data_IF_924142942426
#
_entry.id   IF_924142942426
#
_cell.length_a   1.000
_cell.length_b   1.000
_cell.length_c   1.000
_cell.angle_alpha   90.00
_cell.angle_beta   90.00
_cell.angle_gamma   90.00
#
_symmetry.space_group_name_H-M   'P 1'
#
loop_
_entity.id
_entity.type
_entity.pdbx_description
1 polymer ?
#
# COMPACT_ATOMS: atom_id res chain seq x y z
N UNK A 1 35.96 -7.95 20.83
CA UNK A 1 35.33 -9.67 21.26
C UNK A 1 33.69 -9.30 20.85
N UNK A 2 33.68 -10.59 20.55
CA UNK A 2 32.83 -10.90 18.99
C UNK A 2 32.41 -10.45 17.86
N UNK A 3 33.36 -10.98 17.08
CA UNK A 3 33.69 -11.29 15.71
C UNK A 3 32.58 -12.56 15.02
N UNK A 4 32.59 -13.45 16.00
CA UNK A 4 31.45 -14.77 15.78
C UNK A 4 29.93 -13.84 15.19
N UNK A 5 29.71 -12.76 15.70
CA UNK A 5 28.15 -12.63 15.60
C UNK A 5 27.75 -12.27 14.41
N UNK A 6 28.71 -11.23 13.57
CA UNK A 6 28.40 -10.80 11.82
C UNK A 6 28.60 -11.80 11.28
N UNK A 7 29.83 -12.78 11.59
CA UNK A 7 30.12 -14.06 10.50
C UNK A 7 28.84 -14.92 10.23
N UNK A 8 28.04 -15.35 11.76
CA UNK A 8 26.67 -16.08 11.38
C UNK A 8 26.10 -15.42 10.92
N UNK A 9 25.20 -13.95 10.71
CA UNK A 9 24.38 -12.91 10.35
C UNK A 9 24.88 -13.35 8.49
N UNK A 10 26.45 -13.31 8.03
CA UNK A 10 26.30 -13.40 7.04
C UNK A 10 25.94 -14.64 6.06
N UNK A 11 26.06 -15.59 6.89
CA UNK A 11 26.16 -16.52 6.39
C UNK A 11 24.58 -17.25 6.28
N UNK A 12 23.56 -16.60 6.58
CA UNK A 12 22.13 -16.51 6.53
C UNK A 12 21.18 -15.80 5.54
N UNK A 13 22.00 -14.53 5.04
CA UNK A 13 21.88 -13.86 4.05
C UNK A 13 22.39 -14.28 2.50
N UNK A 14 23.86 -15.51 2.36
CA UNK A 14 24.40 -15.43 1.11
C UNK A 14 25.51 -14.47 0.56
N UNK A 15 25.49 -13.91 1.61
CA UNK A 15 26.86 -12.62 1.15
C UNK A 15 27.66 -12.99 1.39
N UNK A 16 28.93 -12.76 0.27
CA UNK A 16 30.46 -13.06 0.88
C UNK A 16 31.27 -11.68 0.65
N UNK A 17 31.33 -11.42 1.77
CA UNK A 17 32.28 -10.00 1.80
C UNK A 17 33.63 -10.76 1.94
N UNK A 18 34.12 -9.78 0.56
CA UNK A 18 34.89 -9.56 -0.11
C UNK A 18 35.50 -8.35 -0.07
N UNK A 19 36.96 -7.75 0.25
CA UNK A 19 37.43 -6.39 0.72
C UNK A 19 36.86 -5.94 -0.52
N UNK A 20 37.22 -4.73 -0.67
CA UNK A 20 37.35 -3.41 -2.32
C UNK A 20 38.83 -3.40 -2.56
N UNK A 21 39.13 -3.69 -3.43
CA UNK A 21 40.69 -3.55 -4.25
C UNK A 21 39.71 -2.58 -5.14
N UNK A 22 40.52 -1.35 -5.17
CA UNK A 22 40.79 -0.45 -6.24
C UNK A 22 40.80 -0.77 -7.88
N UNK A 23 40.18 -0.19 -8.75
CA UNK A 23 40.61 -0.47 -10.12
C UNK A 23 41.46 0.41 -10.47
N UNK A 24 42.66 -0.25 -10.80
CA UNK A 24 43.65 0.35 -12.01
C UNK A 24 43.17 0.66 -12.92
N UNK A 25 43.11 2.22 -13.34
CA UNK A 25 43.41 2.64 -14.63
C UNK A 25 43.88 2.16 -15.82
N UNK A 26 43.82 1.13 -16.60
CA UNK A 26 44.33 0.64 -17.85
C UNK A 26 43.76 1.51 -18.70
N UNK A 27 44.64 2.49 -19.56
CA UNK A 27 44.63 3.05 -20.97
C UNK A 27 44.82 2.16 -21.69
N UNK A 28 43.22 1.78 -22.74
CA UNK A 28 43.35 0.94 -23.70
C UNK A 28 43.48 2.25 -25.28
N UNK A 29 44.44 1.83 -26.16
CA UNK A 29 44.80 2.52 -27.30
C UNK A 29 43.70 1.73 -28.23
N UNK A 30 43.33 2.33 -29.46
CA UNK A 30 42.91 2.17 -30.51
C UNK A 30 43.41 0.49 -31.39
N UNK A 31 42.77 -0.82 -31.23
CA UNK A 31 42.42 -1.16 -32.99
C UNK A 31 41.49 -1.88 -33.89
N UNK A 32 41.01 -1.22 -34.27
CA UNK A 32 40.09 -2.08 -35.69
C UNK A 32 40.70 -2.71 -36.20
N UNK A 33 39.10 -3.92 -36.13
CA UNK A 33 39.36 -5.00 -37.01
C UNK A 33 37.52 -4.97 -37.37
N UNK A 34 37.58 -4.45 -38.79
CA UNK A 34 36.13 -4.11 -39.23
C UNK A 34 35.06 -5.92 -39.40
N UNK A 35 34.36 -6.37 -39.01
CA UNK A 35 33.32 -7.05 -39.21
C UNK A 35 31.80 -6.56 -38.76
N UNK A 36 31.46 -6.40 -40.57
CA UNK A 36 29.67 -6.14 -40.33
C UNK A 36 28.60 -7.09 -39.92
N UNK A 37 28.15 -7.02 -38.50
CA UNK A 37 26.71 -7.15 -38.30
C UNK A 37 25.32 -5.98 -38.15
N UNK A 38 24.87 -5.28 -38.98
CA UNK A 38 24.03 -4.21 -39.05
C UNK A 38 23.03 -4.78 -37.87
N UNK A 39 22.88 -4.50 -36.49
CA UNK A 39 21.60 -4.23 -36.31
C UNK A 39 20.96 -2.43 -35.50
N UNK A 40 20.75 -1.76 -36.32
CA UNK A 40 21.25 -0.01 -35.40
C UNK A 40 19.62 0.03 -35.23
N UNK A 41 20.04 0.90 -34.45
CA UNK A 41 18.93 1.84 -33.33
C UNK A 41 17.87 1.19 -32.38
N UNK A 42 18.58 0.81 -31.41
CA UNK A 42 17.70 1.50 -29.79
C UNK A 42 18.49 2.03 -28.53
N UNK A 43 20.02 2.60 -29.10
CA UNK A 43 20.94 2.79 -28.67
C UNK A 43 21.44 4.40 -28.17
N UNK A 44 20.38 5.20 -28.51
CA UNK A 44 21.06 6.52 -27.70
C UNK A 44 19.63 7.14 -26.87
N UNK A 45 20.43 7.74 -25.95
CA UNK A 45 20.09 8.62 -24.75
C UNK A 45 19.31 7.96 -23.65
N UNK A 46 19.62 7.63 -22.77
CA UNK A 46 19.42 7.70 -21.69
C UNK A 46 20.70 7.95 -20.69
N UNK A 47 20.10 9.42 -19.52
CA UNK A 47 21.17 10.02 -18.90
C UNK A 47 21.52 9.72 -17.25
N UNK A 48 20.50 8.26 -17.16
CA UNK A 48 20.62 7.99 -15.56
C UNK A 48 20.11 5.85 -16.16
N UNK A 49 21.17 5.54 -14.62
CA UNK A 49 21.42 4.11 -14.98
C UNK A 49 20.11 3.28 -14.68
N UNK A 50 18.93 3.60 -14.17
CA UNK A 50 17.62 3.49 -14.01
C UNK A 50 16.63 3.10 -14.76
N UNK A 51 15.70 2.24 -15.87
CA UNK A 51 14.97 2.75 -16.99
C UNK A 51 13.98 3.72 -16.54
N UNK A 52 13.60 3.87 -15.57
CA UNK A 52 11.96 4.68 -14.67
C UNK A 52 12.68 5.86 -14.95
N UNK A 53 14.21 6.32 -14.48
CA UNK A 53 14.04 8.18 -14.74
C UNK A 53 14.21 8.51 -15.99
N UNK A 54 14.27 7.85 -16.73
CA UNK A 54 13.86 8.46 -18.55
C UNK A 54 12.28 7.57 -18.55
N UNK A 55 11.71 7.07 -18.55
CA UNK A 55 10.70 6.69 -18.42
C UNK A 55 9.55 8.24 -19.12
N UNK A 56 8.74 7.92 -19.89
CA UNK A 56 8.10 9.21 -19.92
C UNK A 56 6.66 8.92 -19.40
N UNK A 57 5.55 10.36 -19.26
CA UNK A 57 4.56 9.98 -18.54
C UNK A 57 3.70 8.31 -18.74
N UNK A 58 3.91 8.32 -20.20
CA UNK A 58 2.98 7.04 -20.39
C UNK A 58 3.27 5.56 -19.97
N UNK A 59 4.90 5.72 -20.60
CA UNK A 59 5.94 4.34 -20.25
C UNK A 59 5.62 4.06 -18.59
N UNK A 60 5.64 4.73 -17.57
CA UNK A 60 5.50 5.04 -16.55
C UNK A 60 4.15 4.84 -15.81
N UNK A 61 3.12 5.16 -16.52
CA UNK A 61 1.83 4.49 -15.85
C UNK A 61 1.49 3.20 -16.31
N UNK A 62 2.27 2.65 -17.84
CA UNK A 62 1.96 1.86 -18.68
C UNK A 62 2.58 0.49 -17.82
N UNK A 63 3.43 1.27 -17.11
CA UNK A 63 4.53 0.18 -16.43
C UNK A 63 5.45 -0.22 -17.80
N UNK A 64 5.44 0.33 -18.98
CA UNK A 64 6.22 -0.43 -20.26
C UNK A 64 7.88 -0.30 -20.10
N UNK A 65 8.56 0.36 -19.42
CA UNK A 65 9.80 0.13 -18.69
C UNK A 65 10.31 -1.21 -18.07
N UNK A 66 9.26 -1.48 -17.48
CA UNK A 66 9.45 -2.86 -16.90
C UNK A 66 9.33 -3.93 -18.20
N UNK A 67 8.90 -4.16 -19.36
CA UNK A 67 8.83 -5.07 -19.97
C UNK A 67 9.96 -5.83 -20.07
N UNK A 68 11.40 -4.56 -20.09
CA UNK A 68 12.68 -5.59 -21.46
C UNK A 68 12.79 -6.76 -19.98
N UNK A 69 13.15 -6.07 -18.81
CA UNK A 69 13.15 -7.36 -17.56
C UNK A 69 12.09 -8.64 -17.41
N UNK A 70 10.75 -8.31 -17.95
CA UNK A 70 10.06 -9.63 -17.52
C UNK A 70 10.33 -10.24 -19.08
N UNK A 71 10.54 -9.51 -20.06
CA UNK A 71 11.19 -10.50 -21.31
C UNK A 71 11.96 -11.29 -20.81
N UNK A 72 12.97 -10.84 -20.53
CA UNK A 72 14.42 -11.68 -20.09
C UNK A 72 14.24 -12.22 -18.77
N UNK A 73 13.63 -12.17 -18.05
CA UNK A 73 12.68 -13.12 -16.49
C UNK A 73 12.01 -14.71 -17.48
N UNK A 74 11.03 -14.29 -18.31
CA UNK A 74 10.30 -15.53 -18.93
C UNK A 74 11.48 -16.01 -20.07
N UNK A 75 12.54 -15.32 -20.74
CA UNK A 75 13.55 -16.42 -21.67
C UNK A 75 14.39 -17.17 -20.62
N UNK A 76 14.79 -16.15 -19.50
CA UNK A 76 16.34 -17.02 -18.85
C UNK A 76 15.54 -18.20 -17.77
N UNK A 77 14.28 -17.81 -17.13
CA UNK A 77 13.62 -19.40 -16.41
C UNK A 77 14.29 -18.65 -15.02
N UNK A 78 15.14 -18.21 -14.89
CA UNK A 78 15.98 -17.56 -13.41
C UNK A 78 16.34 -15.95 -13.92
N UNK A 79 16.43 -14.66 -12.50
CA UNK A 79 16.70 -13.76 -12.68
C UNK A 79 17.87 -13.68 -11.47
N UNK A 80 19.05 -13.35 -11.99
CA UNK A 80 20.20 -13.46 -10.47
C UNK A 80 20.01 -11.53 -10.49
N UNK A 81 20.72 -11.31 -9.41
CA UNK A 81 20.80 -9.44 -8.86
C UNK A 81 21.71 -9.17 -9.92
N UNK A 82 22.20 -9.63 -10.83
CA UNK A 82 23.03 -9.09 -11.95
C UNK A 82 22.23 -8.66 -12.73
N UNK A 83 20.84 -9.41 -12.95
CA UNK A 83 20.29 -9.11 -14.18
C UNK A 83 19.16 -7.90 -13.67
N UNK A 84 19.15 -7.27 -12.80
CA UNK A 84 18.57 -6.17 -11.90
C UNK A 84 19.28 -4.69 -12.21
N UNK A 85 18.41 -3.86 -12.75
CA UNK A 85 18.90 -2.23 -12.24
C UNK A 85 19.24 -2.30 -11.40
N UNK A 86 20.27 -1.28 -11.13
CA UNK A 86 20.50 -0.79 -9.66
C UNK A 86 20.18 0.39 -9.46
N UNK A 87 19.43 0.76 -8.32
CA UNK A 87 18.60 1.83 -7.01
C UNK A 87 18.71 2.96 -8.33
N UNK A 88 17.42 3.54 -8.43
CA UNK A 88 17.59 5.01 -8.93
C UNK A 88 18.26 5.93 -8.21
N UNK A 89 18.89 6.87 -8.37
CA UNK A 89 19.47 8.12 -7.21
C UNK A 89 18.27 8.88 -6.63
N UNK A 90 17.05 8.70 -7.08
CA UNK A 90 15.97 9.26 -6.34
C UNK A 90 15.48 8.76 -5.34
N UNK A 91 15.56 7.23 -5.66
CA UNK A 91 14.75 6.18 -4.42
C UNK A 91 16.42 5.93 -3.44
N UNK A 92 17.17 6.23 -3.52
CA UNK A 92 18.34 6.59 -2.77
C UNK A 92 18.10 6.76 -1.56
N UNK A 93 18.27 6.08 -0.21
CA UNK A 93 17.75 6.20 1.09
C UNK A 93 18.67 7.16 1.47
N UNK A 94 20.09 7.83 1.03
CA UNK A 94 20.97 8.91 1.61
C UNK A 94 20.23 10.18 1.13
N UNK A 95 19.57 10.38 -0.12
CA UNK A 95 19.44 11.41 -0.50
C UNK A 95 17.59 11.59 0.10
N UNK A 96 16.88 10.92 0.01
CA UNK A 96 15.84 10.70 0.81
C UNK A 96 15.33 10.81 2.67
N UNK A 97 17.09 10.62 3.07
CA UNK A 97 17.46 10.88 4.56
C UNK A 97 17.53 12.52 4.82
N UNK A 98 18.27 12.82 4.07
CA UNK A 98 18.82 14.10 3.79
C UNK A 98 17.49 15.26 4.05
N UNK A 99 16.67 15.26 3.03
CA UNK A 99 15.43 15.79 2.70
C UNK A 99 14.45 15.39 3.80
N UNK A 100 14.27 14.29 4.45
CA UNK A 100 13.46 13.53 6.01
C UNK A 100 14.24 14.89 7.01
N UNK A 101 15.39 15.02 7.27
CA UNK A 101 16.25 15.80 8.27
C UNK A 101 16.04 17.14 7.84
N UNK A 102 16.09 17.87 7.01
CA UNK A 102 16.14 19.34 6.63
C UNK A 102 14.28 19.60 7.12
N UNK A 103 13.28 18.90 6.80
CA UNK A 103 12.05 18.86 7.20
C UNK A 103 11.99 18.85 8.55
N UNK A 104 12.41 18.17 9.34
CA UNK A 104 12.70 17.90 10.62
C UNK A 104 13.29 18.92 11.55
N UNK A 105 14.59 19.45 10.68
CA UNK A 105 15.07 20.75 11.60
C UNK A 105 14.25 22.02 11.34
N UNK A 106 13.69 21.91 10.38
CA UNK A 106 12.87 23.49 9.71
C UNK A 106 11.51 23.34 10.83
N UNK A 107 10.93 21.92 11.52
CA UNK A 107 9.83 21.59 11.98
C UNK A 107 10.25 22.30 13.63
N UNK A 108 11.30 21.80 14.13
CA UNK A 108 11.90 22.04 15.32
C UNK A 108 11.88 23.68 15.46
N UNK A 109 12.85 24.12 14.48
CA UNK A 109 12.78 25.76 14.56
C UNK A 109 11.58 26.58 14.44
N UNK A 110 10.39 26.13 13.67
CA UNK A 110 8.97 26.95 13.55
C UNK A 110 8.18 26.70 14.86
N UNK A 111 8.29 25.66 15.29
CA UNK A 111 7.39 24.92 16.67
C UNK A 111 7.58 24.69 18.19
N UNK A 112 9.01 24.66 17.97
CA UNK A 112 9.83 24.57 19.41
C UNK A 112 10.11 22.95 19.11
N UNK A 113 10.22 22.45 20.50
CA UNK A 113 10.82 20.98 20.76
C UNK A 113 9.56 20.60 21.15
N UNK A 114 8.40 21.26 22.11
CA UNK A 114 7.42 20.40 22.25
C UNK A 114 6.42 20.66 21.59
N UNK A 115 6.71 21.59 20.77
CA UNK A 115 5.41 21.42 19.28
C UNK A 115 5.64 20.47 18.28
N UNK A 116 7.24 20.22 17.75
CA UNK A 116 7.30 19.58 16.86
C UNK A 116 6.92 17.94 16.76
N UNK A 117 6.43 17.81 15.52
CA UNK A 117 6.04 16.34 15.39
C UNK A 117 6.21 15.79 14.05
N UNK A 118 6.56 14.42 14.45
CA UNK A 118 7.32 13.44 13.04
C UNK A 118 5.98 13.24 12.06
N UNK A 119 4.30 12.96 13.14
CA UNK A 119 3.24 13.06 11.69
C UNK A 119 3.51 14.12 10.89
N UNK A 120 3.97 15.09 11.16
CA UNK A 120 3.27 16.34 10.50
C UNK A 120 4.19 16.62 9.41
N UNK A 121 6.15 16.54 9.79
CA UNK A 121 7.21 16.01 9.34
C UNK A 121 6.90 14.90 7.75
N UNK A 122 6.02 13.90 8.18
CA UNK A 122 6.58 12.94 7.52
C UNK A 122 4.80 13.12 6.55
N UNK A 123 4.23 13.89 6.94
CA UNK A 123 3.06 14.93 5.93
C UNK A 123 3.94 15.38 4.69
N UNK A 124 4.40 16.19 5.40
CA UNK A 124 5.20 17.12 4.28
C UNK A 124 6.48 16.46 3.57
N UNK A 125 6.53 15.39 3.98
CA UNK A 125 8.09 14.94 3.12
C UNK A 125 6.85 13.74 1.57
N UNK A 126 5.62 13.27 2.51
CA UNK A 126 5.03 13.00 1.03
C UNK A 126 3.75 14.31 0.38
N UNK A 127 3.67 14.96 0.98
CA UNK A 127 2.18 15.66 0.78
C UNK A 127 2.30 16.42 -0.86
N UNK A 128 3.32 16.24 -1.62
CA UNK A 128 3.14 17.20 -2.77
C UNK A 128 2.68 15.71 -3.83
N UNK A 129 3.46 14.88 -3.56
CA UNK A 129 3.22 13.18 -3.94
C UNK A 129 1.44 12.58 -3.90
N UNK A 130 1.34 12.68 -2.41
CA UNK A 130 -0.35 12.02 -2.03
C UNK A 130 -0.92 13.09 -2.70
N UNK A 131 -1.05 14.31 -3.30
CA UNK A 131 -2.09 15.37 -3.48
C UNK A 131 -1.95 14.64 -4.97
N UNK A 132 -0.98 14.31 -5.62
CA UNK A 132 -0.89 13.81 -7.51
C UNK A 132 -1.87 12.51 -7.05
N UNK A 133 -1.36 11.89 -5.92
CA UNK A 133 -2.19 10.13 -5.76
C UNK A 133 -3.74 10.53 -5.49
N UNK A 134 -3.78 11.44 -4.84
CA UNK A 134 -5.01 11.81 -4.77
C UNK A 134 -5.99 11.72 -5.75
N UNK A 135 -5.35 13.37 -6.54
CA UNK A 135 -6.03 13.95 -7.96
C UNK A 135 -6.50 12.81 -8.81
N UNK A 136 -5.26 11.60 -9.26
CA UNK A 136 -4.96 10.57 -10.01
C UNK A 136 -6.55 9.32 -9.46
N UNK A 137 -6.78 9.33 -8.36
CA UNK A 137 -7.79 8.57 -7.34
C UNK A 137 -9.11 9.80 -7.66
N UNK A 138 -9.20 10.65 -7.74
CA UNK A 138 -10.63 11.56 -8.09
C UNK A 138 -11.06 11.10 -9.82
N UNK A 139 -10.19 11.38 -10.42
CA UNK A 139 -10.07 11.48 -12.19
C UNK A 139 -10.74 9.62 -12.08
N UNK A 140 -10.11 8.80 -11.32
CA UNK A 140 -10.19 7.56 -10.99
C UNK A 140 -11.70 7.31 -10.81
N UNK A 141 -12.73 7.77 -10.05
CA UNK A 141 -13.44 7.79 -9.64
C UNK A 141 -14.16 8.50 -10.44
N UNK A 142 -14.31 9.73 -10.87
CA UNK A 142 -15.23 10.30 -12.01
C UNK A 142 -14.97 9.23 -13.06
N UNK A 143 -14.11 9.24 -13.83
CA UNK A 143 -14.34 8.28 -15.08
C UNK A 143 -14.89 6.70 -14.35
N UNK A 144 -14.76 6.47 -13.56
CA UNK A 144 -15.25 5.19 -13.01
C UNK A 144 -16.87 5.11 -13.01
N UNK A 145 -17.78 6.41 -12.65
CA UNK A 145 -18.82 6.80 -12.64
C UNK A 145 -19.42 7.16 -13.89
N UNK A 146 -18.54 8.07 -14.59
CA UNK A 146 -19.28 8.84 -15.85
C UNK A 146 -19.66 7.72 -17.10
N UNK A 147 -18.34 6.66 -16.90
CA UNK A 147 -18.76 5.38 -18.29
C UNK A 147 -19.76 5.37 -17.96
N UNK A 148 -19.82 4.47 -16.84
CA UNK A 148 -21.44 3.31 -16.80
C UNK A 148 -22.30 3.75 -16.38
N UNK A 149 -22.85 5.65 -15.57
CA UNK A 149 -23.70 5.80 -15.33
C UNK A 149 -24.34 6.94 -16.59
N UNK A 150 -23.18 8.01 -17.49
CA UNK A 150 -23.70 8.32 -18.70
C UNK A 150 -24.15 7.75 -20.00
N UNK A 151 -22.77 7.02 -20.49
CA UNK A 151 -22.40 7.16 -21.61
C UNK A 151 -23.18 5.21 -21.94
N UNK A 152 -23.20 4.58 -20.55
CA UNK A 152 -23.88 3.11 -21.18
C UNK A 152 -25.70 3.35 -21.15
N UNK A 153 -25.90 4.46 -20.24
CA UNK A 153 -27.43 4.30 -20.20
C UNK A 153 -27.37 5.35 -21.45
N UNK A 154 -27.18 6.63 -22.45
CA UNK A 154 -26.81 7.25 -23.44
C UNK A 154 -26.92 5.92 -24.78
N UNK A 155 -26.32 4.94 -25.02
CA UNK A 155 -25.90 4.28 -25.62
C UNK A 155 -27.73 2.97 -25.72
N UNK A 156 -27.99 2.83 -24.09
CA UNK A 156 -29.37 2.12 -24.02
C UNK A 156 -30.41 2.61 -24.57
N UNK A 157 -30.36 3.88 -24.49
CA UNK A 157 -31.28 4.98 -24.93
C UNK A 157 -31.29 4.98 -26.54
N UNK A 158 -30.26 4.82 -27.20
CA UNK A 158 -29.64 5.55 -28.50
C UNK A 158 -30.36 3.55 -29.33
N UNK A 159 -30.04 2.23 -28.36
CA UNK A 159 -30.51 1.26 -28.88
C UNK A 159 -31.90 1.21 -29.10
N UNK A 160 -32.56 1.76 -28.24
CA UNK A 160 -34.25 1.89 -28.52
C UNK A 160 -35.00 2.96 -29.06
N UNK A 161 -34.10 4.08 -29.11
CA UNK A 161 -34.30 4.88 -30.46
C UNK A 161 -34.64 4.72 -31.71
N UNK A 162 -35.79 5.04 -32.34
CA UNK A 162 -35.91 4.50 -34.28
C UNK A 162 -35.52 5.37 -34.97
N UNK A 163 -34.26 6.65 -34.67
CA UNK A 163 -33.44 7.55 -35.28
C UNK A 163 -31.93 6.68 -34.65
N UNK A 164 -31.56 6.22 -36.27
CA UNK A 164 -30.03 5.71 -36.08
C UNK A 164 -28.92 6.36 -36.70
N UNK A 165 -28.27 6.99 -35.99
CA UNK A 165 -27.07 7.57 -36.33
C UNK A 165 -26.16 6.92 -36.43
N UNK A 166 -25.33 6.31 -37.19
CA UNK A 166 -24.11 5.34 -36.92
C UNK A 166 -23.03 6.22 -36.25
N UNK A 167 -22.91 7.62 -36.77
CA UNK A 167 -21.94 8.42 -35.96
C UNK A 167 -21.91 8.70 -34.44
N UNK A 168 -23.46 9.05 -33.87
CA UNK A 168 -23.54 9.04 -32.98
C UNK A 168 -23.32 7.49 -31.92
N UNK A 169 -23.34 7.10 -32.13
CA UNK A 169 -23.23 5.64 -31.86
C UNK A 169 -21.61 5.21 -31.57
N UNK A 170 -21.18 5.62 -32.70
CA UNK A 170 -19.77 5.29 -32.82
C UNK A 170 -19.05 6.26 -31.72
N UNK A 171 -19.34 7.29 -31.86
CA UNK A 171 -18.95 8.48 -30.72
C UNK A 171 -19.16 8.07 -29.26
N UNK A 172 -20.59 7.18 -28.87
CA UNK A 172 -20.33 6.52 -27.07
C UNK A 172 -19.61 5.32 -26.89
N UNK A 173 -19.87 4.66 -28.04
CA UNK A 173 -18.63 3.33 -28.36
C UNK A 173 -17.04 3.85 -28.26
N UNK A 174 -16.75 4.76 -28.48
CA UNK A 174 -15.22 5.90 -27.81
C UNK A 174 -15.44 6.15 -26.94
N UNK A 175 -16.19 6.94 -26.44
CA UNK A 175 -16.62 7.77 -25.49
C UNK A 175 -16.18 6.57 -23.91
N UNK A 176 -16.88 5.43 -24.47
CA UNK A 176 -16.78 4.30 -23.56
C UNK A 176 -15.60 4.16 -22.95
N UNK A 177 -14.98 3.29 -24.65
CA UNK A 177 -13.56 3.11 -24.16
C UNK A 177 -12.80 4.28 -23.93
N UNK A 178 -12.81 5.93 -24.15
CA UNK A 178 -11.69 6.71 -23.68
C UNK A 178 -11.57 6.58 -21.85
N UNK A 179 -13.22 6.35 -21.29
CA UNK A 179 -13.61 6.97 -20.05
C UNK A 179 -12.66 5.38 -19.52
N UNK A 180 -12.57 4.84 -19.82
CA UNK A 180 -12.53 3.17 -19.43
C UNK A 180 -10.98 3.26 -19.14
N UNK A 181 -10.43 3.75 -20.63
CA UNK A 181 -8.79 3.76 -20.50
C UNK A 181 -8.26 5.04 -19.77
N UNK A 182 -8.77 6.17 -19.54
CA UNK A 182 -8.27 6.64 -18.35
C UNK A 182 -8.38 6.53 -16.50
N UNK A 183 -9.77 5.81 -16.57
CA UNK A 183 -10.41 4.91 -15.17
C UNK A 183 -8.83 3.99 -14.98
N UNK A 184 -8.31 3.56 -15.95
CA UNK A 184 -7.20 2.45 -15.96
C UNK A 184 -6.04 3.37 -15.76
N UNK A 185 -5.73 4.10 -16.53
CA UNK A 185 -4.52 4.71 -16.50
C UNK A 185 -4.36 5.79 -15.40
N UNK A 186 -5.68 6.72 -14.67
CA UNK A 186 -5.20 7.08 -13.65
C UNK A 186 -4.99 6.23 -11.97
N UNK A 187 -5.62 5.05 -12.84
CA UNK A 187 -5.75 4.31 -10.97
C UNK A 187 -4.45 3.32 -11.09
N UNK A 188 -3.64 3.19 -12.24
CA UNK A 188 -2.23 2.78 -12.23
C UNK A 188 -0.93 3.66 -11.97
N UNK A 189 -1.44 5.26 -12.22
CA UNK A 189 -0.47 6.06 -11.83
C UNK A 189 -1.01 6.37 -10.48
N UNK A 190 -2.20 6.56 -9.62
CA UNK A 190 -2.08 6.67 -8.11
C UNK A 190 -1.21 5.39 -7.61
N UNK A 191 -0.96 3.87 -8.03
CA UNK A 191 -0.18 3.11 -7.19
C UNK A 191 1.31 3.07 -7.60
N UNK A 192 1.36 3.88 -8.64
CA UNK A 192 2.81 4.17 -8.95
C UNK A 192 3.62 4.75 -7.98
N UNK A 193 2.77 5.86 -7.81
CA UNK A 193 2.96 7.25 -7.04
C UNK A 193 2.90 6.77 -5.33
N UNK A 194 2.14 6.48 -5.27
CA UNK A 194 1.81 5.85 -4.01
C UNK A 194 2.93 4.97 -3.54
N UNK A 195 3.46 3.56 -4.16
CA UNK A 195 4.43 3.05 -3.72
C UNK A 195 5.56 3.21 -3.38
N UNK A 196 6.16 4.13 -4.82
CA UNK A 196 7.50 4.67 -4.74
C UNK A 196 7.84 5.56 -3.49
N UNK A 197 6.71 6.51 -3.00
CA UNK A 197 6.23 7.28 -1.85
C UNK A 197 6.32 6.37 -0.72
N UNK A 198 5.81 5.67 -0.74
CA UNK A 198 5.83 4.84 0.40
C UNK A 198 7.43 4.19 0.89
N UNK A 199 8.16 3.84 -0.02
CA UNK A 199 9.24 2.79 -0.67
C UNK A 199 10.43 4.41 0.04
N UNK A 200 10.00 5.23 -0.42
CA UNK A 200 10.92 6.61 -0.05
C UNK A 200 10.83 6.88 1.13
N UNK A 201 9.41 6.92 1.81
CA UNK A 201 9.40 7.44 3.08
C UNK A 201 9.79 6.31 4.27
N UNK A 202 9.51 5.04 3.82
CA UNK A 202 10.28 3.70 4.72
C UNK A 202 11.90 4.10 4.65
N UNK A 203 12.07 4.27 3.59
CA UNK A 203 13.96 4.56 3.25
C UNK A 203 14.49 5.44 4.23
N UNK A 204 14.20 6.47 3.93
CA UNK A 204 13.94 7.75 4.95
C UNK A 204 13.84 7.51 6.11
N UNK A 205 13.42 7.05 7.13
CA UNK A 205 13.02 6.62 8.08
C UNK A 205 13.52 6.06 9.06
N UNK A 206 14.00 4.82 8.29
CA UNK A 206 14.56 3.73 8.65
C UNK A 206 15.91 4.19 8.96
N UNK A 207 17.28 4.91 7.88
CA UNK A 207 17.75 4.99 8.22
C UNK A 207 18.06 6.56 8.57
N UNK A 208 17.87 7.02 8.97
CA UNK A 208 17.33 8.31 9.69
C UNK A 208 16.93 7.67 11.57
N UNK A 209 16.01 6.85 11.71
CA UNK A 209 16.39 6.19 13.10
C UNK A 209 17.66 5.31 13.35
N UNK A 210 18.17 4.76 12.12
CA UNK A 210 19.56 4.07 12.42
C UNK A 210 20.57 5.35 12.91
N UNK A 211 20.48 6.09 11.97
CA UNK A 211 21.75 7.00 12.32
C UNK A 211 21.73 7.88 13.29
N UNK A 212 20.33 8.18 14.16
CA UNK A 212 20.20 8.47 15.10
C UNK A 212 20.66 7.86 16.56
N UNK A 213 20.26 6.47 16.42
CA UNK A 213 20.29 5.30 17.43
C UNK A 213 22.43 5.05 17.78
N UNK A 214 22.88 4.77 16.30
CA UNK A 214 24.47 5.12 16.40
C UNK A 214 25.07 6.53 17.05
N UNK A 215 24.08 7.40 17.47
CA UNK A 215 24.81 8.21 17.62
C UNK A 215 24.22 8.71 19.37
N UNK A 216 23.66 7.78 19.72
CA UNK A 216 23.31 7.52 21.08
C UNK A 216 24.04 6.81 22.11
N UNK A 217 24.99 7.88 23.23
CA UNK A 217 25.95 7.67 24.25
C UNK A 217 25.50 6.09 24.86
N UNK A 218 23.94 6.22 25.30
CA UNK A 218 23.45 5.41 26.12
C UNK A 218 22.19 4.45 25.66
N UNK A 219 22.18 3.58 25.23
CA UNK A 219 20.93 2.16 24.75
C UNK A 219 20.48 1.72 25.12
N UNK A 220 20.47 1.85 26.70
CA UNK A 220 20.31 1.24 28.05
C UNK A 220 18.29 0.84 27.73
N UNK A 221 17.94 2.10 26.85
CA UNK A 221 16.55 2.25 26.98
C UNK A 221 15.68 1.74 25.94
N UNK A 222 16.79 1.10 24.71
CA UNK A 222 16.31 0.74 23.39
C UNK A 222 16.77 -1.04 23.39
N UNK A 223 15.85 -1.78 23.28
CA UNK A 223 16.52 -3.04 23.42
C UNK A 223 16.64 -3.61 22.15
N UNK A 224 17.43 -4.77 21.80
CA UNK A 224 17.80 -4.89 20.23
C UNK A 224 16.73 -5.34 19.76
N UNK A 225 15.53 -6.09 20.55
CA UNK A 225 14.45 -6.46 19.95
C UNK A 225 13.20 -5.75 19.46
N UNK A 226 13.72 -4.38 20.14
CA UNK A 226 12.38 -2.99 19.77
C UNK A 226 13.12 -2.38 18.58
N UNK A 227 14.76 -2.29 17.98
CA UNK A 227 15.33 -1.73 17.05
C UNK A 227 14.71 -2.42 15.71
N UNK A 228 14.92 -4.16 16.04
CA UNK A 228 14.49 -5.24 14.90
C UNK A 228 13.02 -4.56 15.21
N UNK A 229 11.97 -4.96 15.36
CA UNK A 229 10.98 -4.10 15.33
C UNK A 229 10.42 -2.36 14.89
N UNK A 230 10.99 -1.81 14.95
CA UNK A 230 11.06 -0.72 14.60
C UNK A 230 11.42 -0.89 12.63
N UNK A 231 12.33 -1.43 12.28
CA UNK A 231 13.16 -1.43 11.05
C UNK A 231 12.00 -2.60 10.11
N UNK A 232 11.93 -3.84 11.09
CA UNK A 232 10.74 -4.60 10.02
C UNK A 232 9.13 -3.82 10.63
N UNK A 233 8.28 -4.27 11.71
CA UNK A 233 6.96 -4.12 11.87
C UNK A 233 6.59 -2.87 11.45
N UNK A 234 7.27 -2.00 12.19
CA UNK A 234 6.70 -0.05 12.11
C UNK A 234 7.11 0.29 10.72
N UNK A 235 8.21 -0.23 10.13
CA UNK A 235 8.83 0.48 8.62
C UNK A 235 7.75 0.06 7.83
N UNK A 236 7.42 -1.13 7.94
CA UNK A 236 6.34 -1.79 7.40
C UNK A 236 4.71 -1.42 7.38
N UNK A 237 4.15 -1.12 8.50
CA UNK A 237 3.55 -0.30 8.66
C UNK A 237 3.15 1.27 8.28
N UNK A 238 4.37 1.82 8.05
CA UNK A 238 4.79 3.19 7.39
C UNK A 238 4.72 3.33 6.35
N UNK A 239 4.89 2.22 5.21
CA UNK A 239 4.68 1.71 4.01
C UNK A 239 3.40 1.56 3.30
N UNK A 240 2.82 0.84 4.19
CA UNK A 240 0.88 0.54 3.82
C UNK A 240 0.51 1.73 4.19
N UNK A 241 0.87 2.39 5.12
CA UNK A 241 0.29 4.01 5.07
C UNK A 241 -0.21 4.84 4.11
N UNK A 242 1.05 5.08 3.66
CA UNK A 242 1.16 5.85 2.78
C UNK A 242 0.71 5.21 1.03
N UNK A 243 1.22 3.53 0.89
CA UNK A 243 0.52 3.36 -0.03
C UNK A 243 -1.40 3.29 -0.39
N UNK A 244 -1.74 2.81 0.56
CA UNK A 244 -3.08 2.65 0.73
C UNK A 244 -4.10 3.97 1.29
N UNK A 245 -3.54 4.55 2.49
CA UNK A 245 -4.10 5.79 2.96
C UNK A 245 -5.06 6.66 1.98
N UNK A 246 -4.50 6.86 0.71
CA UNK A 246 -5.06 8.22 0.26
C UNK A 246 -6.41 7.10 -0.48
N UNK A 247 -6.46 6.17 -0.05
CA UNK A 247 -7.72 5.62 -1.18
C UNK A 247 -9.31 6.08 -0.21
N UNK A 248 -8.71 6.35 1.03
CA UNK A 248 -10.13 6.73 1.98
C UNK A 248 -10.70 8.43 1.28
N UNK A 249 -9.21 9.19 0.46
CA UNK A 249 -9.93 10.21 0.12
C UNK A 249 -11.15 10.03 -0.74
N UNK A 250 -11.19 8.65 -1.75
CA UNK A 250 -11.90 8.44 -3.09
C UNK A 250 -13.59 8.30 -2.17
N UNK A 251 -13.61 7.59 -1.24
CA UNK A 251 -14.97 7.02 -0.37
C UNK A 251 -15.98 8.42 -0.22
N UNK A 252 -15.69 9.41 0.06
CA UNK A 252 -16.31 10.33 0.31
C UNK A 252 -16.68 11.10 -1.21
N UNK A 253 -16.17 11.06 -2.18
CA UNK A 253 -16.07 11.59 -3.18
C UNK A 253 -17.33 10.73 -4.23
N UNK A 254 -16.77 9.52 -4.43
CA UNK A 254 -17.86 8.68 -4.60
C UNK A 254 -19.63 8.37 -4.25
N UNK A 255 -19.73 8.86 -2.70
CA UNK A 255 -20.57 8.86 -2.10
C UNK A 255 -21.60 9.97 -2.06
N UNK A 256 -20.68 11.36 -2.26
CA UNK A 256 -21.00 12.55 -2.64
C UNK A 256 -21.99 12.79 -4.75
N UNK A 257 -20.97 12.05 -5.16
CA UNK A 257 -21.02 11.69 -6.57
C UNK A 257 -22.41 11.05 -7.10
N UNK A 258 -22.56 10.04 -6.45
CA UNK A 258 -23.39 8.88 -6.18
C UNK A 258 -25.21 9.53 -5.64
N UNK A 259 -24.75 10.38 -4.58
CA UNK A 259 -26.26 11.22 -4.00
C UNK A 259 -26.54 11.93 -4.87
N UNK A 260 -25.83 12.57 -4.80
CA UNK A 260 -26.19 13.89 -5.81
C UNK A 260 -26.85 13.59 -7.22
N UNK A 261 -25.99 12.76 -8.14
CA UNK A 261 -26.96 11.93 -9.40
C UNK A 261 -27.98 11.29 -9.24
N UNK A 262 -27.58 10.44 -8.15
CA UNK A 262 -29.15 9.45 -8.17
C UNK A 262 -30.32 10.68 -7.42
N UNK A 263 -30.28 11.40 -6.65
CA UNK A 263 -31.34 12.37 -6.26
C UNK A 263 -31.74 13.10 -7.72
N UNK A 264 -30.81 13.36 -8.77
CA UNK A 264 -31.72 14.18 -9.59
C UNK A 264 -32.06 13.83 -10.67
N UNK A 265 -31.85 12.52 -11.00
CA UNK A 265 -32.55 11.82 -11.53
C UNK A 265 -33.47 10.98 -10.95
N UNK A 266 -33.73 10.09 -10.18
CA UNK A 266 -35.04 10.04 -9.65
C UNK A 266 -35.46 11.11 -9.03
N UNK A 267 -35.12 11.95 -8.58
CA UNK A 267 -35.48 12.56 -7.23
C UNK A 267 -35.62 11.91 -6.01
N UNK A 268 -36.53 12.19 -4.97
CA UNK A 268 -36.35 12.31 -3.57
C UNK A 268 -36.35 10.84 -3.25
N UNK A 269 -36.95 9.41 -3.81
CA UNK A 269 -36.91 8.12 -4.05
C UNK A 269 -35.78 7.61 -3.64
N UNK A 270 -34.73 8.41 -4.79
CA UNK A 270 -33.25 7.69 -4.09
C UNK A 270 -32.40 8.13 -2.97
N UNK A 271 -33.11 9.06 -2.26
CA UNK A 271 -32.19 9.14 -1.41
C UNK A 271 -32.56 7.71 -0.12
N UNK A 272 -33.59 6.91 -0.56
CA UNK A 272 -33.52 5.11 0.67
C UNK A 272 -32.64 4.59 -0.03
N UNK A 273 -32.23 4.19 -1.14
CA UNK A 273 -30.78 3.58 -1.69
C UNK A 273 -29.75 4.21 -0.98
N UNK A 274 -29.64 5.32 -1.25
CA UNK A 274 -28.13 6.17 -0.51
C UNK A 274 -28.11 6.09 0.43
N UNK A 275 -29.41 6.23 1.67
CA UNK A 275 -29.44 5.96 3.18
C UNK A 275 -29.40 4.34 3.51
N UNK A 276 -29.46 3.66 2.65
CA UNK A 276 -28.79 1.81 2.98
C UNK A 276 -27.23 1.90 2.73
N UNK A 277 -26.77 2.51 2.05
CA UNK A 277 -25.30 2.75 2.06
C UNK A 277 -24.65 3.52 3.27
N UNK A 278 -25.23 4.05 3.40
CA UNK A 278 -25.18 5.05 4.83
C UNK A 278 -24.95 3.95 5.86
N UNK A 279 -26.31 3.67 6.19
CA UNK A 279 -26.62 2.35 7.57
C UNK A 279 -25.80 1.16 6.94
N UNK A 280 -25.15 0.81 6.43
CA UNK A 280 -24.36 -0.33 5.72
C UNK A 280 -22.91 -0.10 5.82
N UNK A 281 -22.09 1.01 6.52
CA UNK A 281 -20.81 1.69 6.11
C UNK A 281 -20.67 1.52 7.42
N UNK A 282 -20.68 1.71 8.85
CA UNK A 282 -20.66 1.28 9.68
C UNK A 282 -20.68 -0.01 10.15
N UNK A 283 -21.50 -0.90 9.48
CA UNK A 283 -21.51 -2.42 10.14
C UNK A 283 -20.59 -3.35 9.32
N UNK A 284 -19.79 -2.78 8.18
CA UNK A 284 -18.47 -2.90 7.25
C UNK A 284 -17.50 -2.96 8.19
N UNK A 285 -17.05 -1.63 8.86
CA UNK A 285 -16.42 -1.18 9.73
C UNK A 285 -16.41 -2.17 10.84
N UNK A 286 -17.61 -2.43 11.51
CA UNK A 286 -17.33 -2.95 12.51
C UNK A 286 -17.33 -4.66 12.00
N UNK A 287 -17.35 -5.47 11.22
CA UNK A 287 -17.12 -6.30 10.69
C UNK A 287 -15.37 -6.83 10.33
N UNK A 288 -14.91 -5.69 9.52
CA UNK A 288 -13.38 -5.49 9.84
C UNK A 288 -12.97 -5.81 10.78
N UNK A 289 -13.57 -5.07 11.69
CA UNK A 289 -13.07 -5.03 13.30
C UNK A 289 -12.49 -6.01 13.92
N UNK A 290 -13.81 -7.09 13.97
CA UNK A 290 -14.30 -8.35 14.26
C UNK A 290 -13.30 -9.26 12.97
N UNK A 291 -13.17 -9.18 12.00
CA UNK A 291 -12.45 -10.45 11.13
C UNK A 291 -10.57 -9.95 11.85
N UNK A 292 -10.25 -8.48 12.14
CA UNK A 292 -8.65 -8.10 13.08
C UNK A 292 -9.16 -8.71 14.45
N UNK A 293 -10.03 -8.92 14.86
CA UNK A 293 -9.85 -9.64 16.54
C UNK A 293 -9.72 -10.91 16.19
N UNK A 294 -10.31 -11.63 15.26
CA UNK A 294 -10.11 -13.18 14.93
C UNK A 294 -9.35 -13.82 13.99
N UNK A 295 -8.35 -12.69 13.45
CA UNK A 295 -7.01 -12.83 13.21
C UNK A 295 -5.59 -12.80 14.35
N UNK A 296 -6.06 -12.04 15.21
CA UNK A 296 -5.19 -11.69 16.11
C UNK A 296 -5.16 -13.21 16.89
N UNK A 297 -6.10 -13.70 17.55
CA UNK A 297 -6.72 -14.63 18.33
C UNK A 297 -6.22 -15.45 17.21
N UNK A 298 -6.66 -15.74 16.13
CA UNK A 298 -5.41 -17.46 15.53
C UNK A 298 -4.21 -17.12 15.47
N UNK A 299 -3.36 -16.11 15.40
CA UNK A 299 -1.83 -15.86 15.19
C UNK A 299 -1.18 -16.35 16.64
N UNK A 300 -2.02 -15.70 17.80
CA UNK A 300 -1.38 -16.21 19.44
C UNK A 300 -1.85 -17.60 19.33
N UNK A 301 -2.88 -18.32 18.92
CA UNK A 301 -2.73 -19.98 18.80
C UNK A 301 -2.10 -20.77 18.15
N UNK A 302 -2.13 -20.26 16.93
CA UNK A 302 -0.91 -21.00 16.00
C UNK A 302 0.65 -20.60 16.23
N UNK A 303 0.84 -19.14 17.05
CA UNK A 303 2.21 -19.10 17.34
C UNK A 303 2.93 -20.81 18.69
N UNK A 304 1.79 -20.43 19.72
CA UNK A 304 1.56 -21.51 20.80
C UNK A 304 1.68 -22.55 20.21
N UNK A 305 1.02 -22.97 19.07
CA UNK A 305 1.41 -24.63 17.77
C UNK A 305 2.64 -24.99 18.07
N UNK A 306 3.23 -23.54 16.96
CA UNK A 306 4.39 -23.56 16.39
C UNK A 306 5.46 -23.59 17.29
N UNK A 307 5.44 -22.82 18.88
CA UNK A 307 6.22 -23.32 20.07
C UNK A 307 6.21 -24.66 20.47
N UNK A 308 5.84 -25.29 20.17
CA UNK A 308 5.06 -26.77 21.05
C UNK A 308 5.47 -27.71 19.93
N UNK A 309 5.66 -27.22 19.09
CA UNK A 309 6.65 -28.40 17.70
C UNK A 309 7.31 -28.04 17.93
N UNK A 310 8.39 -26.62 17.77
CA UNK A 310 9.63 -26.67 18.25
C UNK A 310 10.38 -27.32 19.53
N UNK A 311 9.33 -27.36 21.02
CA UNK A 311 10.38 -27.88 21.85
C UNK A 311 9.91 -29.57 21.69
N UNK A 312 9.05 -30.21 21.02
CA UNK A 312 8.98 -31.52 20.30
C UNK A 312 10.37 -32.10 19.42
N UNK A 313 10.44 -31.24 18.42
CA UNK A 313 11.66 -31.60 18.01
C UNK A 313 12.25 -31.32 18.15
N UNK A 314 13.14 -30.22 19.14
CA UNK A 314 14.48 -30.22 20.24
C UNK A 314 14.09 -31.87 20.80
N UNK A 315 13.28 -32.24 21.46
CA UNK A 315 13.12 -33.39 22.60
C UNK A 315 12.81 -34.77 21.80
N UNK A 316 13.29 -34.95 20.47
CA UNK A 316 12.54 -36.14 19.51
C UNK A 316 13.47 -37.31 19.86
N UNK A 317 14.65 -37.52 20.43
CA UNK A 317 15.20 -38.44 20.90
C UNK A 317 14.61 -39.00 21.82
N UNK A 318 14.55 -38.33 23.06
CA UNK A 318 13.41 -39.04 24.35
C UNK A 318 12.28 -39.25 24.18
N UNK A 319 11.47 -38.27 23.31
CA UNK A 319 9.87 -39.06 23.11
C UNK A 319 10.24 -40.23 22.30
N UNK A 320 10.89 -40.94 21.38
CA UNK A 320 10.91 -41.99 20.43
C UNK A 320 11.57 -42.80 21.59
N UNK A 321 12.68 -42.65 22.42
CA UNK A 321 13.25 -43.64 23.43
C UNK A 321 12.35 -44.20 24.30
N UNK A 322 11.36 -43.14 24.91
CA UNK A 322 9.93 -43.19 25.77
C UNK A 322 8.56 -43.72 25.40
N UNK A 323 8.79 -43.74 23.98
CA UNK A 323 7.54 -44.24 23.03
C UNK A 323 6.20 -43.28 23.49
N UNK A 324 6.91 -41.87 23.98
CA UNK A 324 5.68 -41.14 23.58
C UNK A 324 4.77 -40.59 22.68
N UNK A 325 4.78 -40.43 21.73
CA UNK A 325 4.50 -40.01 20.50
C UNK A 325 3.22 -39.35 20.09
N UNK A 326 2.64 -40.35 20.93
CA UNK A 326 0.93 -40.14 20.84
C UNK A 326 0.47 -39.51 21.90
N UNK A 327 0.99 -39.46 23.22
CA UNK A 327 0.85 -37.89 24.34
C UNK A 327 1.20 -36.58 23.84
N UNK A 328 2.03 -36.51 22.94
CA UNK A 328 2.90 -35.44 22.75
C UNK A 328 1.68 -35.12 21.23
N UNK A 329 1.38 -36.02 20.57
CA UNK A 329 0.74 -36.06 19.14
C UNK A 329 -1.01 -35.16 19.63
N UNK A 330 -1.20 -36.09 20.93
CA UNK A 330 -2.65 -35.22 21.20
C UNK A 330 -2.74 -33.80 22.15
N UNK A 331 -1.82 -33.24 22.23
CA UNK A 331 -0.98 -32.58 23.16
C UNK A 331 -1.23 -31.55 21.57
N UNK A 332 -0.78 -31.91 20.93
CA UNK A 332 -0.34 -30.57 19.46
C UNK A 332 -1.80 -30.53 18.85
N UNK A 333 -2.74 -31.81 18.82
CA UNK A 333 -4.21 -31.56 18.05
C UNK A 333 -4.94 -30.98 19.34
N UNK A 334 -4.98 -31.30 20.11
CA UNK A 334 -5.63 -30.09 21.34
C UNK A 334 -5.52 -28.55 20.52
N UNK A 335 -4.55 -28.39 20.63
CA UNK A 335 -4.30 -26.88 19.94
C UNK A 335 -4.81 -26.84 18.80
N UNK A 336 -4.47 -27.59 17.86
CA UNK A 336 -5.25 -28.06 16.80
C UNK A 336 -6.36 -27.50 16.38
N UNK A 337 -7.01 -28.68 17.35
CA UNK A 337 -8.44 -27.99 17.25
C UNK A 337 -9.01 -26.74 17.80
N UNK A 338 -8.09 -25.96 18.68
CA UNK A 338 -8.49 -24.68 19.06
C UNK A 338 -8.62 -23.87 17.86
N UNK A 339 -7.15 -23.70 17.28
CA UNK A 339 -7.00 -22.81 15.74
C UNK A 339 -7.64 -23.15 14.87
N UNK A 340 -8.45 -24.25 14.40
CA UNK A 340 -8.92 -24.63 13.61
C UNK A 340 -10.63 -24.05 13.99
N UNK A 341 -10.94 -23.82 15.12
CA UNK A 341 -12.22 -23.58 15.54
C UNK A 341 -12.05 -21.73 15.40
N UNK A 342 -11.19 -21.53 15.88
CA UNK A 342 -10.92 -19.85 15.47
C UNK A 342 -10.80 -19.60 14.24
N UNK A 343 -10.26 -20.00 13.52
CA UNK A 343 -10.15 -19.82 11.81
C UNK A 343 -11.39 -20.29 11.39
N UNK A 344 -12.37 -21.03 11.54
CA UNK A 344 -13.73 -21.34 11.31
C UNK A 344 -14.39 -19.86 11.33
N UNK A 345 -14.42 -19.84 12.12
CA UNK A 345 -15.01 -18.23 12.81
C UNK A 345 -14.63 -16.81 12.32
N UNK A 346 -13.01 -16.75 11.61
CA UNK A 346 -12.47 -15.92 11.05
C UNK A 346 -12.90 -15.75 9.78
N UNK A 347 -12.88 -17.23 9.02
CA UNK A 347 -13.06 -17.31 7.81
C UNK A 347 -14.58 -17.09 7.29
N UNK A 348 -15.68 -17.43 8.32
CA UNK A 348 -16.91 -17.01 8.46
C UNK A 348 -17.18 -15.30 8.60
N UNK A 349 -16.19 -14.88 9.56
CA UNK A 349 -16.61 -13.47 9.48
C UNK A 349 -16.16 -12.29 8.14
N UNK A 350 -15.13 -13.31 7.50
CA UNK A 350 -14.37 -12.91 6.69
C UNK A 350 -15.84 -12.83 4.91
N UNK A 351 -15.88 -14.18 4.99
CA UNK A 351 -17.21 -14.72 3.94
C UNK A 351 -18.17 -13.52 3.82
N UNK A 352 -18.40 -13.20 5.25
CA UNK A 352 -19.78 -12.16 5.39
C UNK A 352 -19.26 -10.92 4.85
N UNK A 353 -18.19 -10.42 5.30
CA UNK A 353 -17.28 -8.95 5.14
C UNK A 353 -17.35 -8.79 3.83
N UNK A 354 -16.85 -10.09 2.73
CA UNK A 354 -16.50 -9.88 1.57
C UNK A 354 -17.63 -9.75 0.57
N UNK A 355 -18.77 -10.26 0.90
CA UNK A 355 -20.26 -10.65 0.55
C UNK A 355 -21.24 -9.24 0.68
N UNK A 356 -20.96 -8.67 1.53
CA UNK A 356 -21.88 -7.67 1.98
C UNK A 356 -22.06 -6.67 0.48
N UNK A 357 -20.58 -6.55 0.56
CA UNK A 357 -20.60 -4.81 -0.81
C UNK A 357 -21.57 -5.10 -2.12
N UNK A 358 -21.78 -6.73 -2.37
CA UNK A 358 -22.53 -6.72 -3.39
C UNK A 358 -23.93 -6.81 -3.01
N UNK A 359 -24.08 -7.56 -1.38
CA UNK A 359 -25.76 -7.68 -1.24
C UNK A 359 -26.26 -5.90 -1.21
N UNK A 360 -25.34 -5.13 -0.41
CA UNK A 360 -25.63 -3.44 -0.17
C UNK A 360 -26.04 -3.49 -1.40
N UNK A 361 -25.77 -3.38 -2.69
CA UNK A 361 -25.90 -2.86 -4.37
C UNK A 361 -27.35 -3.33 -4.23
N UNK A 362 -27.69 -4.82 -4.05
CA UNK A 362 -29.36 -5.42 -4.20
C UNK A 362 -30.09 -4.73 -3.47
N UNK A 363 -29.94 -5.15 -2.42
CA UNK A 363 -30.98 -4.45 -1.48
C UNK A 363 -31.33 -2.51 -1.69
N UNK A 364 -30.37 -2.41 -1.72
CA UNK A 364 -30.48 -0.95 -2.58
C UNK A 364 -31.08 -0.34 -3.67
N UNK A 365 -31.10 -1.33 -4.56
CA UNK A 365 -31.81 -1.41 -5.49
C UNK A 365 -32.96 -1.71 -5.70
N UNK A 366 -33.46 -2.96 -4.78
CA UNK A 366 -34.71 -2.99 -4.80
C UNK A 366 -35.37 -2.45 -3.94
N UNK A 367 -35.32 -1.76 -3.13
CA UNK A 367 -35.80 -0.98 -1.89
C UNK A 367 -36.26 0.27 -2.83
N UNK A 368 -35.08 1.08 -3.61
CA UNK A 368 -35.12 2.38 -3.83
C UNK A 368 -36.08 1.73 -5.14
N UNK A 369 -36.27 1.11 -6.28
CA UNK A 369 -37.26 0.78 -7.31
C UNK A 369 -38.58 0.27 -6.85
N UNK A 370 -38.81 -0.07 -5.56
CA UNK A 370 -39.57 -0.70 -5.37
C UNK A 370 -40.43 0.46 -4.73
N UNK A 371 -39.63 1.33 -3.99
CA UNK A 371 -40.55 2.52 -3.45
C UNK A 371 -40.85 3.30 -4.05
N UNK A 372 -39.52 3.90 -5.53
CA UNK A 372 -39.90 4.79 -6.75
C UNK A 372 -41.76 4.48 -7.84
N UNK A 373 -41.23 3.25 -7.98
CA UNK A 373 -43.24 2.68 -8.25
C UNK A 373 -44.23 2.38 -7.57
N UNK A 374 -43.81 2.62 -6.12
CA UNK A 374 -45.08 2.44 -5.28
C UNK A 374 -45.53 3.68 -5.03
N UNK A 375 -44.94 4.76 -5.31
CA UNK A 375 -45.48 6.24 -4.85
C UNK A 375 -46.10 6.59 -7.23
N UNK A 376 -46.07 5.76 -7.83
CA UNK A 376 -47.10 5.90 -8.93
C UNK A 376 -45.67 6.46 -10.00
N UNK A 377 -44.45 6.59 -10.06
CA UNK A 377 -43.52 6.92 -10.69
C UNK A 377 -43.02 5.38 -11.62
N UNK A 378 -43.14 6.01 -13.20
CA UNK A 378 -42.39 4.95 -14.05
C UNK A 378 -40.79 4.71 -13.64
N UNK A 379 -40.48 3.69 -14.51
CA UNK A 379 -39.14 2.90 -14.43
C UNK A 379 -38.89 2.80 -15.47
N UNK A 380 -38.37 2.91 -16.01
CA UNK A 380 -37.54 2.90 -17.55
C UNK A 380 -36.49 1.68 -16.79
N UNK A 381 -35.76 1.01 -18.45
CA UNK A 381 -34.64 0.18 -18.01
C UNK A 381 -33.85 1.03 -18.01
N UNK A 382 -33.37 2.34 -18.46
CA UNK A 382 -31.97 3.29 -19.31
C UNK A 382 -31.86 3.81 -17.46
N UNK A 383 -33.01 4.15 -16.86
CA UNK A 383 -33.18 4.71 -15.32
C UNK A 383 -32.59 3.29 -14.19
N UNK A 384 -32.98 2.69 -14.38
CA UNK A 384 -32.87 1.40 -13.55
C UNK A 384 -31.29 0.59 -13.46
N UNK A 385 -31.13 0.64 -14.55
CA UNK A 385 -29.54 0.21 -14.57
C UNK A 385 -28.60 1.00 -14.64
N UNK A 386 -29.15 2.38 -14.68
CA UNK A 386 -28.07 4.03 -14.31
C UNK A 386 -27.62 3.64 -12.64
N UNK A 387 -29.02 3.28 -12.04
CA UNK A 387 -29.05 3.29 -10.65
C UNK A 387 -28.12 2.42 -10.05
N UNK A 388 -28.34 1.08 -10.52
CA UNK A 388 -27.39 0.04 -10.16
C UNK A 388 -26.06 -0.09 -10.29
N UNK A 389 -25.70 0.66 -11.70
CA UNK A 389 -24.39 0.88 -11.74
C UNK A 389 -23.53 2.33 -10.97
N UNK A 390 -24.55 3.41 -10.22
CA UNK A 390 -24.26 4.49 -9.69
C UNK A 390 -24.00 3.50 -7.91
N UNK A 391 -24.80 2.58 -7.72
CA UNK A 391 -24.48 1.82 -6.71
C UNK A 391 -23.59 0.97 -6.45
N UNK A 392 -23.05 0.37 -7.76
CA UNK A 392 -21.98 -0.44 -7.58
C UNK A 392 -21.12 0.31 -7.55
N UNK A 393 -20.51 1.46 -8.33
CA UNK A 393 -19.22 2.77 -7.78
C UNK A 393 -19.16 3.03 -6.78
N UNK A 394 -20.55 3.00 -5.90
CA UNK A 394 -20.47 3.65 -4.34
C UNK A 394 -19.75 2.20 -3.44
N UNK A 395 -19.85 1.27 -3.89
CA UNK A 395 -18.77 -0.11 -3.43
C UNK A 395 -17.68 0.01 -3.39
N UNK A 396 -17.03 0.98 -3.90
CA UNK A 396 -15.54 0.93 -3.71
C UNK A 396 -15.43 1.84 -2.22
N UNK A 397 -16.40 2.72 -1.77
CA UNK A 397 -16.47 3.45 -0.61
C UNK A 397 -15.99 2.18 0.55
N UNK A 398 -17.20 1.23 0.56
CA UNK A 398 -17.05 0.59 1.83
C UNK A 398 -16.21 -1.03 1.49
N UNK A 399 -15.62 -1.05 0.37
CA UNK A 399 -14.58 -2.16 0.38
C UNK A 399 -13.47 -1.34 0.91
N UNK A 400 -12.89 -0.17 0.81
CA UNK A 400 -11.67 0.40 0.45
C UNK A 400 -11.50 0.70 1.54
N UNK A 401 -12.26 1.55 2.55
CA UNK A 401 -12.11 2.02 3.63
C UNK A 401 -11.64 1.61 5.07
N UNK A 402 -11.91 0.11 5.42
CA UNK A 402 -11.72 -0.83 6.31
C UNK A 402 -9.92 -0.53 6.18
N UNK A 403 -9.53 -1.04 5.03
CA UNK A 403 -8.38 -1.26 4.70
C UNK A 403 -7.44 -0.33 4.82
N UNK A 404 -8.01 1.17 4.19
CA UNK A 404 -7.14 2.41 4.67
C UNK A 404 -7.28 2.76 6.06
N UNK A 405 -8.30 2.75 6.89
CA UNK A 405 -8.73 3.40 8.21
C UNK A 405 -7.41 2.64 8.82
N UNK A 406 -7.20 0.94 8.76
CA UNK A 406 -6.57 0.06 9.59
C UNK A 406 -5.01 0.29 9.43
N UNK A 407 -4.78 0.59 7.90
CA UNK A 407 -3.28 0.96 7.72
C UNK A 407 -2.89 2.46 8.23
N UNK A 408 -3.87 3.49 7.80
CA UNK A 408 -3.19 4.96 8.62
C UNK A 408 -3.14 4.84 10.38
N UNK A 409 -4.28 3.77 11.11
CA UNK A 409 -3.99 3.50 12.55
C UNK A 409 -3.03 3.48 12.77
N UNK A 410 -3.04 1.90 12.28
CA UNK A 410 -1.36 1.29 12.51
C UNK A 410 -0.51 2.21 12.34
N UNK A 411 -0.51 2.81 11.11
CA UNK A 411 0.92 3.56 10.67
C UNK A 411 0.75 4.73 11.68
N UNK A 412 -0.01 5.61 11.70
CA UNK A 412 -0.30 6.94 13.07
C UNK A 412 0.88 6.25 14.39
N UNK A 413 0.15 4.74 15.09
CA UNK A 413 0.90 4.10 15.86
C UNK A 413 1.93 3.81 15.75
N UNK A 414 2.54 3.59 14.79
CA UNK A 414 4.09 3.44 14.35
C UNK A 414 4.83 5.07 14.21
N UNK A 415 4.55 5.81 13.44
CA UNK A 415 5.00 7.17 13.87
C UNK A 415 5.14 7.60 15.38
N UNK A 416 3.75 7.32 16.04
CA UNK A 416 4.41 7.61 17.09
C UNK A 416 5.33 7.24 18.63
N UNK A 417 5.76 6.36 18.12
CA UNK A 417 6.70 5.68 18.38
C UNK A 417 8.13 5.83 17.92
N UNK A 418 8.02 6.55 16.88
CA UNK A 418 8.90 7.16 16.44
C UNK A 418 9.19 8.68 16.97
N UNK A 419 8.37 8.96 17.49
CA UNK A 419 8.63 10.47 18.12
C UNK A 419 8.75 10.70 19.59
N UNK A 420 8.17 9.77 20.70
CA UNK A 420 8.39 9.55 21.47
C UNK A 420 9.83 9.21 22.22
N UNK A 421 10.43 8.37 21.29
CA UNK A 421 12.14 8.13 21.35
C UNK A 421 12.67 8.89 21.22
N UNK A 422 12.23 10.00 20.64
CA UNK A 422 13.16 11.01 19.99
C UNK A 422 13.15 12.65 21.03
N UNK A 423 12.08 12.70 22.02
CA UNK A 423 11.22 13.54 23.06
C UNK A 423 12.36 12.92 23.87
N UNK A 424 13.07 12.05 24.19
CA UNK A 424 13.70 11.83 25.12
C UNK A 424 15.07 11.80 25.48
N UNK A 425 15.39 11.51 24.27
CA UNK A 425 16.98 11.44 23.78
C UNK A 425 17.18 13.22 23.64
N UNK A 426 16.77 14.03 23.38
CA UNK A 426 16.96 15.45 23.09
C UNK A 426 17.03 16.06 24.85
N UNK A 427 16.63 15.66 25.40
CA UNK A 427 16.85 16.23 27.05
C UNK A 427 18.12 15.82 27.30
N UNK A 428 18.90 14.56 27.33
CA UNK A 428 19.95 13.97 27.88
C UNK A 428 21.28 15.27 27.18
N UNK A 429 20.95 14.95 26.11
CA UNK A 429 21.82 15.80 25.41
C UNK A 429 22.21 17.03 25.12
N UNK A 430 21.15 18.14 25.69
CA UNK A 430 21.24 19.46 26.19
C UNK A 430 21.69 19.84 27.73
N UNK A 431 21.19 18.94 28.48
CA UNK A 431 21.85 18.82 30.18
C UNK A 431 23.23 18.31 29.88
N UNK A 432 23.87 17.85 28.84
CA UNK A 432 25.65 17.47 28.65
C UNK A 432 26.20 18.67 28.39
N UNK A 433 25.15 19.09 27.10
CA UNK A 433 25.63 20.80 26.26
C UNK A 433 25.71 21.74 27.27
N UNK A 434 25.20 21.98 28.07
CA UNK A 434 24.76 23.36 29.12
C UNK A 434 25.81 22.74 30.30
N UNK A 435 25.91 21.36 31.15
CA UNK A 435 27.11 21.35 31.97
C UNK A 435 28.98 21.35 31.48
N UNK A 436 28.69 20.93 30.33
CA UNK A 436 29.94 21.01 29.32
C UNK A 436 30.43 22.48 29.28
N UNK A 437 29.93 23.49 29.35
CA UNK A 437 30.15 24.48 29.12
C UNK A 437 30.26 25.75 30.29
N UNK A 438 30.13 25.05 31.74
CA UNK A 438 30.36 25.24 32.89
C UNK A 438 31.10 24.86 34.17
N UNK A 439 32.29 24.01 33.19
CA UNK A 439 33.76 23.38 34.09
C UNK A 439 34.28 23.28 32.65
N UNK A 440 34.86 24.24 32.45
CA UNK A 440 36.32 24.90 31.83
C UNK A 440 36.04 26.78 32.34
N UNK A 441 36.67 27.08 33.46
CA UNK A 441 37.29 28.25 33.86
C UNK A 441 37.56 27.81 35.33
#
# INVERSE_FOLDING_TARGET
MFPDALDAAGRVEGLSLSSPQLPHLDEEEDSETSGSHKFPHLLLYSRHQHPVDNAGLFSFMTLQWLSPLALRAYKQSSLSLDDVWGLSCHEESGVNTQRLEFLWHSELKMRGREGASLKRVFWRFCQTRMLVAIFSLLLTMVAGFVGPALLVRELLEYSQSSQISVQFGLALVVGIFLMELMRSWSLALMWAVNYRTAARLRGAALTFAFQKILRLRNTKDITPGELINICSSDGQRLYEAVSVGCLLAGGPLVGILGLSYTTYFLGPTALLGSAIFIVFYPTMMLASRLTAYFRRKCVAVTDRRVRLMNEILGCVKFIKMYCWEDAFSQNVHKVRSEERSILERAGVVQSLTVGVAPIVVVIASVCTFTLHMALGYDLTAAEAFTVVAVFNSMTFALKVTPLAVRSLSEGAVAVSRFQVRKIETSTENIRCLYVGIFVVD
#
